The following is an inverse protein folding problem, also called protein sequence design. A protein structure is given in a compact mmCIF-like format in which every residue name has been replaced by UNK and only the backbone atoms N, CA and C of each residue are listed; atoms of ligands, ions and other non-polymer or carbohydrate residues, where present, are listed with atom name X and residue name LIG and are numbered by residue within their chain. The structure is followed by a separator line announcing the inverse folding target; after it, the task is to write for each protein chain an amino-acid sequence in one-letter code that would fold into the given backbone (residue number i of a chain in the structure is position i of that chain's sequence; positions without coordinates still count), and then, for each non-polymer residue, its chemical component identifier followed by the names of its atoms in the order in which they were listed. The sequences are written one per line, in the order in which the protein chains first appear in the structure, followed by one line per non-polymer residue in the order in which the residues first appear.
data_IF_424992568509
#
_entry.id   IF_424992568509
#
_cell.length_a   1.000
_cell.length_b   1.000
_cell.length_c   1.000
_cell.angle_alpha   90.00
_cell.angle_beta   90.00
_cell.angle_gamma   90.00
#
_symmetry.space_group_name_H-M   'P 1'
#
loop_
_entity.id
_entity.type
_entity.pdbx_description
1 polymer ?
#
# COMPACT_ATOMS: atom_id res chain seq x y z
N UNK A 1 -2.61 21.24 -10.80
CA UNK A 1 -2.28 20.01 -10.08
C UNK A 1 -2.85 18.68 -10.34
N UNK A 2 -1.45 17.94 -10.80
CA UNK A 2 -2.15 16.93 -11.48
C UNK A 2 -2.52 15.51 -10.17
N UNK A 3 -3.77 14.87 -10.26
CA UNK A 3 -3.98 14.28 -8.94
C UNK A 3 -3.89 12.62 -9.71
N UNK A 4 -3.38 11.63 -8.59
CA UNK A 4 -3.18 10.53 -9.04
C UNK A 4 -4.65 9.87 -9.66
N UNK A 5 -5.32 10.40 -10.11
CA UNK A 5 -7.01 9.52 -10.64
C UNK A 5 -6.73 8.03 -11.03
N UNK A 6 -7.74 6.85 -10.62
CA UNK A 6 -7.97 5.95 -11.07
C UNK A 6 -8.55 5.97 -12.33
N UNK A 7 -7.33 5.86 -13.18
CA UNK A 7 -7.97 6.43 -14.74
C UNK A 7 -9.04 5.00 -15.56
N UNK A 8 -9.40 5.08 -16.37
CA UNK A 8 -10.52 4.79 -17.20
C UNK A 8 -10.00 3.20 -17.66
N UNK A 9 -8.52 2.80 -17.40
CA UNK A 9 -8.03 1.65 -18.22
C UNK A 9 -9.48 0.03 -17.37
N UNK A 10 -9.63 -0.60 -18.33
CA UNK A 10 -10.69 -1.77 -18.20
C UNK A 10 -9.64 -2.87 -17.48
N UNK A 11 -10.07 -3.24 -16.04
CA UNK A 11 -9.75 -4.39 -15.49
C UNK A 11 -8.83 -5.53 -16.67
N UNK A 12 -7.51 -5.83 -16.37
CA UNK A 12 -6.98 -6.82 -17.41
C UNK A 12 -7.04 -8.17 -16.58
N UNK A 13 -7.92 -9.04 -17.66
CA UNK A 13 -7.98 -11.01 -16.98
C UNK A 13 -6.93 -11.27 -16.21
N UNK A 14 -7.20 -11.77 -14.82
CA UNK A 14 -6.49 -12.80 -14.20
C UNK A 14 -4.78 -11.68 -13.62
N UNK A 15 -5.21 -9.99 -13.73
CA UNK A 15 -4.22 -9.74 -13.38
C UNK A 15 -4.47 -8.64 -12.38
N UNK A 16 -3.19 -7.92 -11.48
CA UNK A 16 -3.75 -7.31 -10.08
C UNK A 16 -2.11 -6.56 -10.23
N UNK A 17 -2.45 -4.75 -10.17
CA UNK A 17 -1.44 -4.26 -9.79
C UNK A 17 -1.27 -3.30 -8.83
N UNK A 18 -0.11 -3.66 -7.91
CA UNK A 18 0.06 -2.70 -6.56
C UNK A 18 1.33 -2.12 -6.90
N UNK A 19 1.18 -0.76 -6.17
CA UNK A 19 1.92 0.43 -6.09
C UNK A 19 2.28 0.54 -4.68
N UNK A 20 3.64 -0.06 -4.34
CA UNK A 20 4.44 0.36 -3.31
C UNK A 20 5.13 1.84 -3.48
N UNK A 21 4.74 2.93 -2.20
CA UNK A 21 5.19 3.88 -2.08
C UNK A 21 5.67 3.98 -0.65
N UNK A 22 7.14 5.00 -1.05
CA UNK A 22 7.70 5.13 0.78
C UNK A 22 9.08 5.16 0.26
N UNK A 23 10.47 5.70 1.05
CA UNK A 23 11.02 6.35 0.93
C UNK A 23 12.51 4.99 0.77
N UNK A 24 12.32 4.15 1.56
CA UNK A 24 13.51 2.89 1.45
C UNK A 24 12.87 1.99 0.14
N UNK A 25 13.94 2.34 -0.71
CA UNK A 25 13.61 1.19 -1.91
C UNK A 25 14.48 -0.12 -1.67
N UNK A 26 15.32 -0.14 -0.70
CA UNK A 26 15.28 -1.53 -0.27
C UNK A 26 14.74 -2.35 0.34
N UNK A 27 13.88 -1.85 1.14
CA UNK A 27 12.91 -2.34 1.89
C UNK A 27 11.73 -2.79 0.94
N UNK A 28 10.91 -1.86 0.25
CA UNK A 28 10.24 -1.89 -0.98
C UNK A 28 10.77 -3.20 -1.82
N UNK A 29 11.75 -3.41 -2.76
CA UNK A 29 12.23 -4.33 -3.76
C UNK A 29 12.34 -5.85 -2.70
N UNK A 30 12.60 -5.70 -1.33
CA UNK A 30 12.64 -7.02 -0.94
C UNK A 30 11.31 -7.32 -0.43
N UNK A 31 9.75 -6.30 0.10
CA UNK A 31 8.82 -7.19 0.05
C UNK A 31 8.29 -7.34 -1.45
N UNK A 32 8.35 -6.78 -2.74
CA UNK A 32 8.05 -6.66 -3.69
C UNK A 32 8.45 -8.64 -4.32
N UNK A 33 9.71 -8.28 -3.91
CA UNK A 33 10.66 -9.76 -4.25
C UNK A 33 9.78 -11.11 -3.29
N UNK A 34 9.48 -10.57 -2.22
CA UNK A 34 8.64 -11.78 -1.29
C UNK A 34 7.14 -11.90 -1.68
N UNK A 35 6.43 -11.41 -2.26
CA UNK A 35 5.30 -11.22 -2.95
C UNK A 35 5.44 -11.59 -4.64
N UNK A 36 6.54 -11.68 -5.37
CA UNK A 36 6.54 -12.35 -6.31
C UNK A 36 6.92 -13.89 -6.16
N UNK A 37 7.57 -14.42 -5.25
CA UNK A 37 7.92 -15.91 -5.13
C UNK A 37 7.00 -16.39 -4.30
N UNK A 38 5.93 -15.52 -3.75
CA UNK A 38 4.59 -16.61 -3.12
C UNK A 38 3.54 -17.21 -4.30
N UNK A 39 2.91 -18.47 -4.07
CA UNK A 39 2.36 -18.86 -5.11
C UNK A 39 1.54 -18.42 -4.63
N UNK A 40 0.78 -18.10 -6.14
CA UNK A 40 -0.88 -17.16 -6.61
C UNK A 40 -0.99 -17.35 -7.71
N UNK A 41 -2.45 -17.05 -7.90
CA UNK A 41 -3.30 -17.91 -8.90
C UNK A 41 -3.52 -16.72 -10.13
N UNK A 42 -2.75 -15.79 -10.17
CA UNK A 42 -3.43 -14.49 -10.51
C UNK A 42 -1.93 -13.67 -10.89
N UNK A 43 -1.57 -13.20 -12.38
CA UNK A 43 -0.46 -11.91 -12.60
C UNK A 43 -0.09 -11.59 -11.84
N UNK A 44 1.15 -10.72 -11.04
CA UNK A 44 1.21 -9.54 -10.37
C UNK A 44 1.89 -8.43 -11.01
N UNK A 45 1.83 -7.32 -10.85
CA UNK A 45 2.53 -6.26 -11.30
C UNK A 45 3.00 -5.44 -10.26
N UNK A 46 4.16 -4.97 -9.77
CA UNK A 46 4.51 -4.34 -8.61
C UNK A 46 5.30 -3.22 -9.06
N UNK A 47 4.49 -2.05 -8.88
CA UNK A 47 5.53 -0.55 -9.34
C UNK A 47 5.72 -0.13 -7.96
N UNK A 48 6.95 0.49 -7.62
CA UNK A 48 7.95 1.20 -7.08
C UNK A 48 8.01 2.78 -6.72
N UNK A 49 7.56 3.11 -6.18
CA UNK A 49 7.53 4.60 -5.99
C UNK A 49 8.16 5.68 -4.96
N UNK A 50 9.22 6.34 -4.38
CA UNK A 50 9.44 6.87 -3.41
C UNK A 50 8.51 7.99 -2.93
N UNK A 51 7.52 8.57 -3.53
CA UNK A 51 6.81 9.57 -3.44
C UNK A 51 5.18 9.66 -4.51
N UNK A 52 4.74 10.83 -4.40
CA UNK A 52 3.56 11.09 -5.50
C UNK A 52 3.70 12.90 -5.54
N UNK A 53 3.60 12.49 -6.50
CA UNK A 53 2.93 12.44 -7.58
C UNK A 53 3.92 11.93 -8.46
N UNK A 54 3.61 11.08 -9.33
CA UNK A 54 4.39 10.41 -10.38
C UNK A 54 4.62 11.32 -11.01
N UNK A 55 6.38 11.11 -11.99
CA UNK A 55 6.27 11.92 -12.76
C UNK A 55 5.12 11.96 -14.49
N UNK A 56 5.07 13.27 -14.61
CA UNK A 56 4.47 13.14 -15.53
C UNK A 56 3.96 12.10 -17.70
N UNK A 57 5.36 11.82 -17.05
CA UNK A 57 6.44 11.12 -18.63
C UNK A 57 5.34 10.05 -18.26
N UNK A 58 5.19 9.69 -19.56
CA UNK A 58 3.93 7.99 -19.72
C UNK A 58 2.65 8.09 -18.90
N UNK A 59 1.98 9.11 -18.54
CA UNK A 59 0.77 9.29 -18.08
C UNK A 59 -0.21 8.33 -18.75
N UNK A 60 -0.18 8.13 -20.13
CA UNK A 60 -0.79 7.28 -21.07
C UNK A 60 -0.32 5.41 -21.08
N UNK A 61 0.68 5.40 -20.74
CA UNK A 61 1.34 4.12 -20.46
C UNK A 61 0.97 3.59 -18.99
N UNK A 62 1.09 4.50 -18.09
CA UNK A 62 0.69 4.34 -16.76
C UNK A 62 -0.39 3.21 -16.43
N UNK A 63 -0.33 1.88 -16.07
CA UNK A 63 -0.84 0.80 -15.63
C UNK A 63 -2.56 1.24 -14.33
N UNK A 64 -3.35 0.56 -14.77
CA UNK A 64 -4.41 0.38 -13.83
C UNK A 64 -3.46 0.27 -12.20
N UNK A 65 -3.79 0.63 -11.19
CA UNK A 65 -3.32 0.71 -9.74
C UNK A 65 -4.52 -0.19 -9.44
N UNK A 66 -4.25 -1.44 -9.00
CA UNK A 66 -5.42 -1.78 -8.05
C UNK A 66 -5.47 -1.66 -6.55
N UNK A 67 -4.32 -0.99 -6.23
CA UNK A 67 -3.82 -1.55 -4.05
C UNK A 67 -2.58 0.02 -4.45
N UNK A 68 -2.46 0.79 -3.76
CA UNK A 68 -1.61 1.72 -3.09
C UNK A 68 -1.01 1.31 -1.35
N UNK A 69 0.37 1.05 -1.58
CA UNK A 69 0.78 0.62 -0.37
C UNK A 69 1.37 2.19 0.39
N UNK A 70 0.79 2.66 1.22
CA UNK A 70 2.06 3.55 1.93
C UNK A 70 2.75 3.13 2.84
N UNK A 71 4.64 3.15 2.20
CA UNK A 71 5.32 2.54 3.34
C UNK A 71 5.68 3.37 4.56
N UNK A 72 5.46 3.42 5.78
CA UNK A 72 5.90 4.57 7.02
C UNK A 72 6.84 3.76 7.72
N UNK A 73 8.55 4.32 7.51
CA UNK A 73 9.03 3.97 8.43
C UNK A 73 9.32 4.53 9.90
N UNK A 74 9.09 4.06 11.17
CA UNK A 74 8.69 4.38 12.19
C UNK A 74 10.04 5.59 12.69
N UNK A 75 10.85 5.06 12.07
CA UNK A 75 12.44 5.50 12.86
C UNK A 75 12.60 6.57 12.17
N UNK A 76 12.11 7.19 10.90
CA UNK A 76 12.83 8.16 10.17
C UNK A 76 11.33 9.13 10.03
N UNK A 77 11.06 10.60 10.77
CA UNK A 77 9.80 11.43 10.81
C UNK A 77 10.18 12.10 9.26
N UNK A 78 11.14 11.59 8.62
CA UNK A 78 10.75 12.30 7.54
C UNK A 78 10.00 11.02 6.05
N UNK A 79 9.97 9.99 6.65
CA UNK A 79 8.84 8.84 6.41
C UNK A 79 7.63 9.00 6.05
N UNK A 80 7.02 9.61 7.33
CA UNK A 80 6.16 9.91 7.47
C UNK A 80 5.12 11.18 6.96
N UNK A 81 6.11 12.17 6.82
CA UNK A 81 6.26 13.76 6.54
C UNK A 81 5.85 13.22 4.44
N UNK A 82 6.86 12.66 4.24
CA UNK A 82 6.71 12.05 2.52
C UNK A 82 5.58 11.46 2.08
N UNK A 83 4.53 10.96 3.13
CA UNK A 83 3.60 9.89 2.78
C UNK A 83 2.65 10.36 2.79
N UNK A 84 2.32 12.04 4.28
CA UNK A 84 1.52 12.78 4.22
C UNK A 84 1.56 13.90 2.98
N UNK A 85 2.76 13.91 2.46
CA UNK A 85 2.63 15.05 1.34
C UNK A 85 2.46 14.39 -0.04
N UNK A 86 2.92 13.26 -0.04
CA UNK A 86 2.02 11.75 -1.19
C UNK A 86 0.80 11.82 -1.53
N UNK A 87 -0.20 11.90 -0.01
CA UNK A 87 -1.59 11.17 0.04
C UNK A 87 -2.22 13.26 -0.60
N UNK A 88 -1.88 13.80 -0.32
CA UNK A 88 -2.03 15.32 -0.92
C UNK A 88 -2.35 15.01 -2.96
N UNK A 89 -1.51 13.71 -3.14
CA UNK A 89 -1.88 13.83 -4.65
C UNK A 89 -2.74 12.47 -5.13
N UNK A 90 -3.41 12.08 -4.27
CA UNK A 90 -4.28 10.96 -4.55
C UNK A 90 -5.37 10.97 -4.55
N UNK A 91 -6.24 10.54 -5.85
CA UNK A 91 -7.91 10.91 -5.69
C UNK A 91 -8.42 10.12 -4.22
N UNK A 92 -9.60 10.62 -3.91
CA UNK A 92 -10.50 10.39 -3.08
C UNK A 92 -11.40 8.65 -3.38
N UNK A 93 -11.50 8.53 -4.56
CA UNK A 93 -11.83 7.05 -4.95
C UNK A 93 -10.42 6.13 -4.57
N UNK A 94 -9.47 6.32 -4.38
CA UNK A 94 -9.09 5.23 -3.77
C UNK A 94 -8.67 4.86 -2.42
N UNK A 95 -9.12 5.62 -1.76
CA UNK A 95 -8.97 5.75 -0.41
C UNK A 95 -10.59 5.16 0.35
N UNK A 96 -11.18 3.86 -1.07
CA UNK A 96 -12.49 3.37 -0.53
C UNK A 96 -12.35 2.08 -1.35
N UNK A 97 -10.89 1.79 0.13
CA UNK A 97 -10.46 0.32 0.58
C UNK A 97 -9.33 -0.08 -0.52
N UNK A 98 -8.73 0.94 -1.84
CA UNK A 98 -7.04 0.55 -2.50
C UNK A 98 -6.31 1.29 -1.57
N UNK A 99 -6.26 2.12 -0.97
CA UNK A 99 -5.41 2.15 -0.26
C UNK A 99 -4.63 1.85 1.00
N UNK A 100 -3.54 1.22 1.79
CA UNK A 100 -3.29 0.75 2.94
C UNK A 100 -2.50 1.37 3.44
N UNK A 101 -1.98 1.74 4.64
CA UNK A 101 -0.83 2.15 5.32
C UNK A 101 0.10 0.73 5.77
N UNK A 102 1.93 0.66 5.32
CA UNK A 102 2.39 -0.70 6.43
C UNK A 102 3.50 0.45 6.93
N UNK A 103 3.34 0.07 8.72
CA UNK A 103 4.33 0.65 9.36
C UNK A 103 5.67 -0.26 9.65
N UNK A 104 6.68 0.34 9.21
CA UNK A 104 7.87 -0.72 9.80
C UNK A 104 8.63 0.33 10.70
N UNK A 105 9.03 -1.20 11.33
CA UNK A 105 10.55 -0.47 12.59
C UNK A 105 9.60 -0.45 13.58
N UNK A 106 8.61 -0.94 13.72
CA UNK A 106 7.83 -1.08 15.23
C UNK A 106 8.43 -1.91 16.63
N UNK A 107 9.25 -2.96 16.19
CA UNK A 107 9.79 -4.22 16.50
C UNK A 107 11.25 -3.57 17.54
N UNK A 108 11.50 -2.38 17.18
CA UNK A 108 12.35 -1.67 18.02
C UNK A 108 11.74 -0.17 19.00
N UNK A 109 11.56 -0.43 19.93
CA UNK A 109 10.47 0.46 20.93
C UNK A 109 11.76 1.76 21.20
N UNK A 110 12.91 1.59 21.12
CA UNK A 110 13.85 2.74 21.82
C UNK A 110 14.14 3.67 20.56
N UNK A 111 13.91 3.24 19.26
CA UNK A 111 14.33 4.44 18.20
C UNK A 111 12.76 4.88 17.46
N UNK A 112 12.06 4.32 17.90
CA UNK A 112 10.52 5.61 17.22
C UNK A 112 10.90 6.66 17.06
N UNK A 113 11.30 7.70 15.72
CA UNK A 113 10.86 8.73 16.08
C UNK A 113 9.63 9.49 15.82
N UNK A 114 8.46 8.37 15.18
CA UNK A 114 7.28 8.98 15.19
C UNK A 114 6.39 8.37 16.01
N UNK A 115 5.48 9.05 16.41
CA UNK A 115 4.63 8.63 17.48
C UNK A 115 3.04 8.01 16.89
N UNK A 116 3.35 6.64 17.48
CA UNK A 116 2.14 5.61 17.12
C UNK A 116 0.70 6.71 16.77
N UNK A 117 0.20 7.90 17.53
CA UNK A 117 -1.06 8.83 17.58
C UNK A 117 -1.04 9.30 16.34
N UNK A 118 -0.24 9.46 15.83
CA UNK A 118 -0.54 10.39 14.49
C UNK A 118 -0.25 9.40 13.10
N UNK A 119 -0.22 8.13 13.70
CA UNK A 119 -0.19 6.67 12.45
C UNK A 119 -1.64 6.17 12.51
N UNK A 120 -2.11 6.30 13.86
CA UNK A 120 -3.39 5.97 14.00
C UNK A 120 -4.47 7.27 13.47
N UNK A 121 -4.40 8.46 13.96
CA UNK A 121 -4.99 9.68 13.13
C UNK A 121 -4.62 9.55 12.03
N UNK A 122 -4.01 9.27 11.27
CA UNK A 122 -3.55 8.82 9.65
C UNK A 122 -4.61 8.46 9.05
N UNK A 123 -4.73 6.91 9.43
CA UNK A 123 -5.59 5.67 9.27
C UNK A 123 -7.19 6.04 9.13
N UNK A 124 -7.35 6.61 10.78
CA UNK A 124 -8.75 7.62 10.58
C UNK A 124 -9.14 8.67 9.55
N UNK A 125 -8.22 9.34 9.65
CA UNK A 125 -8.34 10.73 8.52
C UNK A 125 -8.85 10.22 6.91
N UNK A 126 -8.18 8.93 6.71
CA UNK A 126 -7.90 8.56 5.30
C UNK A 126 -8.95 7.15 5.21
N UNK A 127 -9.60 7.30 6.33
CA UNK A 127 -10.46 6.15 6.91
C UNK A 127 -9.27 4.79 5.92
N UNK A 128 -8.35 4.18 6.05
CA UNK A 128 -7.58 3.30 5.48
C UNK A 128 -6.83 2.44 6.40
N UNK A 129 -6.74 0.75 6.02
CA UNK A 129 -6.02 -0.03 6.71
C UNK A 129 -4.46 0.22 7.09
N UNK A 130 -3.96 0.51 8.61
CA UNK A 130 -2.79 0.43 8.83
C UNK A 130 -2.33 -0.83 9.52
N UNK A 131 -1.53 -1.51 8.90
CA UNK A 131 -0.65 -2.82 8.70
C UNK A 131 0.56 -2.26 9.60
N UNK A 132 1.03 -3.09 10.76
CA UNK A 132 2.22 -3.33 11.14
C UNK A 132 3.06 -4.49 11.10
N UNK A 133 4.13 -4.28 10.65
CA UNK A 133 5.31 -5.42 10.09
C UNK A 133 6.87 -4.99 10.47
N UNK A 134 7.46 -5.93 11.04
CA UNK A 134 9.08 -5.90 10.88
C UNK A 134 9.66 -6.82 9.72
N UNK A 135 9.61 -5.76 8.50
CA UNK A 135 10.13 -6.21 7.80
C UNK A 135 11.72 -6.56 7.47
N UNK A 136 12.51 -6.33 8.60
CA UNK A 136 14.12 -7.03 8.96
C UNK A 136 13.86 -8.66 9.04
N UNK A 137 12.56 -8.95 9.59
CA UNK A 137 12.35 -10.26 9.77
C UNK A 137 11.92 -11.12 8.44
N UNK A 138 12.28 -11.75 7.67
CA UNK A 138 12.25 -12.49 6.27
C UNK A 138 10.74 -13.44 6.53
N UNK A 139 9.88 -14.00 7.96
CA UNK A 139 9.39 -14.87 8.19
C UNK A 139 7.90 -13.68 8.03
N UNK A 140 8.18 -12.41 8.70
CA UNK A 140 7.12 -11.32 9.24
C UNK A 140 7.12 -10.68 7.64
N UNK A 141 7.98 -10.77 7.11
CA UNK A 141 7.95 -10.10 5.28
C UNK A 141 7.37 -11.17 4.74
N UNK A 142 7.06 -12.30 4.86
CA UNK A 142 6.38 -13.33 4.15
C UNK A 142 5.13 -13.20 4.19
N UNK A 143 4.76 -13.21 6.16
CA UNK A 143 3.34 -13.23 6.18
C UNK A 143 2.85 -11.66 5.83
N UNK A 144 3.65 -11.32 5.45
CA UNK A 144 2.89 -9.70 5.21
C UNK A 144 2.69 -9.55 3.46
N UNK A 145 3.68 -10.51 3.28
CA UNK A 145 3.07 -10.51 1.42
C UNK A 145 2.64 -11.01 1.16
N UNK A 146 2.02 -12.21 1.93
CA UNK A 146 0.73 -12.96 1.77
C UNK A 146 -0.56 -12.21 2.07
N UNK A 147 -0.93 -11.63 3.30
CA UNK A 147 -2.04 -10.52 3.25
C UNK A 147 -1.61 -9.51 2.31
N UNK A 148 -0.15 -9.07 1.51
CA UNK A 148 -0.89 -8.09 1.19
C UNK A 148 -1.30 -8.31 -0.66
N UNK A 149 -0.72 -9.71 -0.78
CA UNK A 149 -1.34 -10.11 -1.99
C UNK A 149 -2.87 -10.70 -1.80
N UNK A 150 -3.19 -10.99 -0.67
CA UNK A 150 -4.70 -11.49 -0.37
C UNK A 150 -5.38 -9.98 -0.25
N UNK A 151 -5.30 -9.21 0.16
CA UNK A 151 -5.85 -7.84 0.14
C UNK A 151 -5.51 -7.18 -1.64
N UNK A 152 -4.26 -7.41 -2.12
CA UNK A 152 -4.43 -7.29 -3.70
C UNK A 152 -5.53 -7.47 -4.29
N UNK A 153 -5.34 -9.21 -4.43
CA UNK A 153 -6.82 -9.79 -5.12
C UNK A 153 -8.05 -9.70 -4.57
N UNK A 154 -8.37 -9.27 -3.62
CA UNK A 154 -9.64 -8.35 -3.73
C UNK A 154 -10.09 -7.27 -4.18
N UNK A 155 -9.21 -6.44 -3.80
CA UNK A 155 -8.89 -5.03 -4.89
C UNK A 155 -8.92 -4.86 -6.46
N UNK A 156 -8.43 -5.59 -6.61
CA UNK A 156 -8.73 -6.23 -8.66
C UNK A 156 -9.63 -7.15 -8.71
N UNK A 157 -10.71 -7.31 -7.94
CA UNK A 157 -12.32 -7.98 -8.04
C UNK A 157 -11.85 -9.38 -8.01
N UNK A 158 -10.97 -9.89 -7.86
CA UNK A 158 -11.08 -11.77 -8.09
C UNK A 158 -11.18 -12.43 -6.99
N UNK A 159 -12.08 -11.76 -6.08
CA UNK A 159 -12.69 -12.13 -4.93
C UNK A 159 -14.22 -12.36 -4.75
N UNK A 160 -14.94 -13.22 -5.36
CA UNK A 160 -16.58 -13.19 -5.80
C UNK A 160 -17.21 -13.26 -4.30
N UNK A 161 -17.77 -11.55 -4.32
CA UNK A 161 -18.73 -11.35 -3.19
C UNK A 161 -18.10 -10.76 -2.06
N UNK A 162 -16.45 -10.10 -2.34
CA UNK A 162 -15.63 -9.29 -1.40
C UNK A 162 -15.30 -7.89 -2.37
N UNK A 163 -15.79 -6.75 -1.85
CA UNK A 163 -15.24 -5.80 -2.22
C UNK A 163 -14.21 -5.07 -1.81
N UNK A 164 -13.39 -4.32 -2.19
CA UNK A 164 -12.81 -3.12 -1.73
C UNK A 164 -13.31 -2.69 -0.09
N UNK A 165 -14.04 -1.70 -0.77
CA UNK A 165 -14.92 -1.36 0.16
C UNK A 165 -15.45 -2.07 1.36
N UNK A 166 -16.13 -3.15 1.19
CA UNK A 166 -16.41 -4.38 2.04
C UNK A 166 -15.29 -4.65 2.72
N UNK A 167 -14.33 -5.08 2.12
CA UNK A 167 -13.19 -5.26 2.80
C UNK A 167 -12.65 -4.43 3.85
N UNK A 168 -12.42 -3.45 3.42
CA UNK A 168 -12.22 -2.00 4.37
C UNK A 168 -12.91 -1.35 5.54
N UNK A 169 -14.00 -1.84 5.43
CA UNK A 169 -14.75 -2.30 6.50
C UNK A 169 -14.63 -3.02 7.59
N UNK A 170 -14.63 -4.30 6.87
CA UNK A 170 -13.87 -5.35 8.08
C UNK A 170 -12.61 -5.02 8.64
N UNK A 171 -11.55 -4.51 8.12
CA UNK A 171 -10.23 -4.51 8.31
C UNK A 171 -10.13 -3.34 9.91
N UNK A 172 -11.18 -2.57 9.29
CA UNK A 172 -11.63 -1.30 10.68
C UNK A 172 -12.25 -1.54 11.68
N UNK A 173 -13.24 -2.54 11.53
CA UNK A 173 -13.96 -3.06 12.96
C UNK A 173 -13.52 -4.62 13.80
N UNK A 174 -12.30 -4.53 13.01
CA UNK A 174 -11.18 -5.70 13.79
C UNK A 174 -10.24 -5.58 14.81
N UNK A 175 -10.67 -4.12 15.39
CA UNK A 175 -9.66 -3.35 16.08
C UNK A 175 -10.72 -2.70 17.43
#
# INVERSE_FOLDING_TARGET
MAVFQPFDKLPVLNSATLLLVGSDRGLQQELAKAMLQEKKSFKISIHLATSLPLPSEGDHLRPRIDLIVFMIDVKTKYSLKNVEASLAHVAASFFLGKVCFLVTGVGRVNYCSVEMSSIWKLGEVYCSPVLYCELELERTRVATAQRLLRMLQICAGHVPGVSALTFNFMLRNSY
#
